data_IF_820226237959
#
_entry.id   IF_820226237959
#
_cell.length_a   1.000
_cell.length_b   1.000
_cell.length_c   1.000
_cell.angle_alpha   90.00
_cell.angle_beta   90.00
_cell.angle_gamma   90.00
#
_symmetry.space_group_name_H-M   'P 1'
#
loop_
_entity.id
_entity.type
_entity.pdbx_description
1 polymer ?
#
# COMPACT_ATOMS: atom_id res chain seq x y z
N UNK A 1 -5.30 -15.94 23.68
CA UNK A 1 -4.56 -16.32 22.91
C UNK A 1 -3.28 -15.17 22.38
N UNK A 2 -2.47 -15.34 22.31
CA UNK A 2 -1.00 -14.76 21.79
C UNK A 2 -1.50 -14.45 20.46
N UNK A 3 -1.17 -12.71 20.05
CA UNK A 3 -1.12 -12.00 18.86
C UNK A 3 -0.31 -13.16 18.17
N UNK A 4 0.92 -13.28 18.35
CA UNK A 4 1.69 -13.83 17.65
C UNK A 4 1.37 -15.55 16.99
N UNK A 5 0.64 -15.67 17.46
CA UNK A 5 0.14 -17.01 17.19
C UNK A 5 -0.79 -16.96 15.94
N UNK A 6 -1.59 -15.77 15.58
CA UNK A 6 -1.34 -15.62 14.64
C UNK A 6 -0.87 -15.47 13.20
N UNK A 7 -0.76 -16.45 11.73
CA UNK A 7 0.76 -15.90 11.40
C UNK A 7 -0.32 -14.60 10.17
N UNK A 8 -1.41 -15.19 10.00
CA UNK A 8 -2.40 -14.50 8.67
C UNK A 8 -2.82 -13.15 9.34
N UNK A 9 -2.84 -12.43 10.69
CA UNK A 9 -2.82 -11.14 11.14
C UNK A 9 -1.33 -10.55 11.12
N UNK A 10 -0.57 -11.63 11.38
CA UNK A 10 0.85 -10.42 11.22
C UNK A 10 1.12 -10.34 10.06
N UNK A 11 0.89 -11.00 9.25
CA UNK A 11 1.20 -10.92 7.46
C UNK A 11 0.42 -9.62 7.15
N UNK A 12 -1.04 -9.64 7.45
CA UNK A 12 -1.73 -8.53 7.24
C UNK A 12 -1.32 -7.14 7.98
N UNK A 13 -0.64 -7.29 8.71
CA UNK A 13 -0.21 -5.88 9.49
C UNK A 13 0.98 -5.82 8.76
N UNK A 14 1.78 -6.51 8.21
CA UNK A 14 2.91 -6.30 7.64
C UNK A 14 2.68 -5.40 6.59
N UNK A 15 1.70 -6.11 5.84
CA UNK A 15 1.43 -5.41 4.34
C UNK A 15 0.54 -3.86 4.59
N UNK A 16 -0.03 -3.81 5.87
CA UNK A 16 -0.74 -2.50 6.15
C UNK A 16 0.25 -1.80 6.59
N UNK A 17 1.83 -2.02 6.78
CA UNK A 17 2.75 -1.09 7.82
C UNK A 17 2.51 -0.98 9.39
N UNK A 18 1.60 -1.32 9.73
CA UNK A 18 1.35 -1.10 11.39
C UNK A 18 2.56 -2.02 12.29
N UNK A 19 2.91 -3.57 11.24
CA UNK A 19 4.28 -3.53 12.42
C UNK A 19 5.87 -3.70 11.12
N UNK A 20 6.59 -3.51 11.51
CA UNK A 20 8.07 -3.63 11.13
C UNK A 20 8.09 -5.13 10.76
N UNK A 21 8.54 -5.81 9.76
CA UNK A 21 9.63 -7.01 9.83
C UNK A 21 10.97 -6.88 10.92
N UNK A 22 11.60 -5.78 11.25
CA UNK A 22 12.52 -5.83 11.67
C UNK A 22 12.25 -5.90 13.79
N UNK A 23 10.93 -5.16 14.01
CA UNK A 23 9.98 -5.23 15.34
C UNK A 23 9.84 -7.15 15.01
N UNK A 24 9.33 -7.60 14.36
CA UNK A 24 9.07 -8.98 14.10
C UNK A 24 10.26 -10.17 14.66
N UNK A 25 11.51 -9.62 13.16
CA UNK A 25 12.88 -10.25 13.84
C UNK A 25 13.05 -9.98 15.24
N UNK A 26 13.09 -9.04 15.59
CA UNK A 26 13.42 -8.57 17.07
C UNK A 26 12.75 -9.41 18.07
N UNK A 27 11.31 -9.73 18.00
CA UNK A 27 10.65 -10.80 19.20
C UNK A 27 10.43 -12.12 18.73
N UNK A 28 10.93 -12.67 17.29
CA UNK A 28 11.18 -13.84 17.19
C UNK A 28 12.36 -14.45 18.25
N UNK A 29 13.63 -13.19 17.94
CA UNK A 29 14.96 -13.57 18.49
C UNK A 29 14.59 -13.81 20.65
N UNK A 30 13.99 -12.71 20.67
CA UNK A 30 13.39 -12.99 22.49
C UNK A 30 12.26 -13.84 22.92
N UNK A 31 11.72 -14.64 21.98
CA UNK A 31 10.53 -15.46 21.98
C UNK A 31 11.39 -17.06 21.70
N UNK A 32 12.69 -17.16 20.93
CA UNK A 32 13.52 -18.22 21.00
C UNK A 32 14.61 -18.21 22.49
N UNK A 33 14.65 -17.15 22.90
CA UNK A 33 15.40 -17.15 24.49
C UNK A 33 14.69 -17.38 25.40
N UNK A 34 12.97 -16.84 25.45
CA UNK A 34 12.31 -17.55 26.08
C UNK A 34 11.88 -18.86 26.18
N UNK A 35 12.30 -19.70 25.37
CA UNK A 35 11.85 -21.30 25.02
C UNK A 35 10.25 -20.95 24.20
N UNK A 36 10.10 -19.88 24.13
CA UNK A 36 8.60 -20.05 23.45
C UNK A 36 8.57 -20.42 21.94
N UNK A 37 8.69 -21.34 21.51
CA UNK A 37 9.17 -21.98 20.40
C UNK A 37 8.00 -22.15 19.49
N UNK A 38 6.59 -21.85 19.69
CA UNK A 38 5.86 -21.74 19.03
C UNK A 38 5.57 -20.26 18.31
N UNK A 39 5.65 -19.43 19.51
CA UNK A 39 5.69 -18.00 18.87
C UNK A 39 6.64 -17.65 17.70
N UNK A 40 7.92 -17.86 18.39
CA UNK A 40 9.10 -17.95 17.58
C UNK A 40 8.99 -18.53 15.96
N UNK A 41 8.05 -19.55 15.65
CA UNK A 41 8.19 -20.28 14.89
C UNK A 41 6.90 -19.67 13.89
N UNK A 42 5.83 -19.48 14.37
CA UNK A 42 4.97 -18.40 13.68
C UNK A 42 5.56 -17.06 12.95
N UNK A 43 6.40 -16.14 14.11
CA UNK A 43 6.95 -15.22 13.05
C UNK A 43 8.00 -15.36 11.92
N UNK A 44 8.54 -16.16 12.64
CA UNK A 44 9.34 -17.03 11.47
C UNK A 44 8.80 -17.39 9.70
N UNK A 45 7.61 -17.93 10.42
CA UNK A 45 6.53 -18.46 9.18
C UNK A 45 5.81 -16.77 8.55
N UNK A 46 5.48 -15.62 9.17
CA UNK A 46 4.77 -14.66 8.55
C UNK A 46 6.27 -14.07 8.21
N UNK A 47 7.51 -13.83 8.65
CA UNK A 47 8.40 -13.21 8.28
C UNK A 47 9.02 -13.98 6.49
N UNK A 48 8.59 -15.27 6.44
CA UNK A 48 9.04 -15.64 4.29
C UNK A 48 7.66 -15.10 4.02
N UNK A 49 6.16 -15.72 4.23
CA UNK A 49 5.30 -15.19 3.55
C UNK A 49 5.48 -13.64 2.82
N UNK A 50 6.16 -12.84 3.93
CA UNK A 50 6.09 -11.06 3.51
C UNK A 50 7.50 -10.68 3.17
N UNK A 51 8.11 -11.80 2.45
CA UNK A 51 9.52 -11.49 1.99
C UNK A 51 9.65 -10.91 0.77
N UNK A 52 8.53 -11.05 -0.43
CA UNK A 52 8.36 -10.23 -1.34
C UNK A 52 7.48 -9.49 -1.49
N UNK A 53 7.77 -8.39 -1.75
CA UNK A 53 6.98 -7.23 -1.99
C UNK A 53 5.87 -7.90 -3.15
N UNK A 54 6.30 -8.40 -4.12
CA UNK A 54 4.81 -9.10 -5.45
C UNK A 54 4.15 -10.09 -4.52
N UNK A 55 4.92 -10.79 -3.26
CA UNK A 55 3.72 -11.99 -3.00
C UNK A 55 2.82 -10.70 -1.94
N UNK A 56 3.54 -9.81 -1.68
CA UNK A 56 2.28 -8.72 -1.06
C UNK A 56 1.53 -8.24 -1.92
N UNK A 57 1.71 -7.79 -2.66
CA UNK A 57 0.43 -7.09 -3.76
C UNK A 57 -0.53 -8.21 -4.54
N UNK A 58 0.08 -9.48 -4.47
CA UNK A 58 -1.22 -10.22 -5.07
C UNK A 58 -2.03 -10.48 -3.16
N UNK A 59 -1.64 -10.61 -2.32
CA UNK A 59 -2.67 -10.82 -1.18
C UNK A 59 -3.34 -9.22 -1.35
N UNK A 60 -2.79 -8.83 -1.52
CA UNK A 60 -4.08 -7.09 -1.29
C UNK A 60 -4.76 -7.52 -2.09
N UNK A 61 -4.42 -7.77 -3.83
CA UNK A 61 -5.29 -8.20 -4.94
C UNK A 61 -6.55 -8.93 -4.05
N UNK A 62 -5.86 -10.46 -3.42
CA UNK A 62 -7.02 -11.13 -3.43
C UNK A 62 -8.33 -10.59 -2.04
N UNK A 63 -7.83 -9.85 -1.10
CA UNK A 63 -8.49 -9.21 -0.42
C UNK A 63 -9.18 -8.26 -0.95
N UNK A 64 -8.65 -7.90 -1.75
CA UNK A 64 -9.80 -6.13 -2.44
C UNK A 64 -10.74 -7.11 -2.88
N UNK A 65 -10.56 -7.79 -3.91
CA UNK A 65 -11.56 -8.66 -4.69
C UNK A 65 -12.82 -9.68 -3.61
N UNK A 66 -12.32 -10.07 -2.59
CA UNK A 66 -13.26 -10.45 -1.59
C UNK A 66 -13.94 -9.29 -0.77
N UNK A 67 -13.76 -7.94 -0.61
CA UNK A 67 -13.87 -7.05 -0.29
C UNK A 67 -14.80 -5.92 -1.26
N UNK A 68 -14.55 -6.07 -2.26
CA UNK A 68 -14.86 -5.15 -3.11
C UNK A 68 -16.48 -6.05 -3.94
N UNK A 69 -17.72 -5.15 -3.82
CA UNK A 69 -18.89 -5.62 -4.85
C UNK A 69 -18.40 -4.93 -6.31
N UNK A 70 -18.50 -6.24 -7.06
CA UNK A 70 -18.18 -5.86 -8.34
C UNK A 70 -19.12 -4.41 -8.85
N UNK A 71 -18.38 -3.42 -9.93
CA UNK A 71 -19.20 -2.44 -10.59
C UNK A 71 -19.82 -2.96 -11.72
N UNK A 72 -21.35 -2.48 -11.71
CA UNK A 72 -22.65 -2.58 -12.67
C UNK A 72 -21.55 -2.31 -14.43
N UNK A 73 -22.05 -3.09 -14.80
CA UNK A 73 -21.35 -3.51 -16.59
C UNK A 73 -21.17 -2.21 -17.24
N UNK A 74 -22.33 -1.17 -16.91
CA UNK A 74 -22.86 0.20 -17.71
C UNK A 74 -21.80 1.21 -16.41
N UNK A 75 -21.49 1.42 -15.86
CA UNK A 75 -20.90 2.04 -14.79
C UNK A 75 -18.86 1.79 -15.12
N UNK A 76 -19.14 0.58 -15.08
CA UNK A 76 -17.46 0.23 -15.76
C UNK A 76 -17.40 -0.03 -17.10
N UNK A 77 -17.85 0.11 -18.27
CA UNK A 77 -17.65 0.99 -19.25
C UNK A 77 -17.57 2.39 -19.38
N UNK A 78 -18.39 3.12 -18.78
CA UNK A 78 -18.08 4.65 -18.70
C UNK A 78 -16.71 4.99 -17.88
N UNK A 79 -16.36 4.59 -16.55
CA UNK A 79 -15.95 4.76 -16.29
C UNK A 79 -14.14 4.25 -17.11
N UNK A 80 -13.93 3.12 -17.63
CA UNK A 80 -12.95 2.51 -18.31
C UNK A 80 -12.70 3.90 -19.29
N UNK A 81 -13.61 3.96 -20.15
CA UNK A 81 -14.01 4.97 -21.68
C UNK A 81 -13.69 6.47 -21.47
N UNK A 82 -14.02 6.84 -19.69
CA UNK A 82 -13.61 8.22 -19.40
C UNK A 82 -11.88 8.21 -19.09
N UNK A 83 -11.50 7.22 -18.42
CA UNK A 83 -10.36 7.18 -17.88
C UNK A 83 -9.38 7.01 -19.19
N UNK A 84 -9.51 6.14 -20.44
CA UNK A 84 -9.04 6.28 -21.83
C UNK A 84 -8.94 6.68 -22.34
N UNK A 85 -10.02 7.92 -22.70
CA UNK A 85 -9.90 9.40 -23.09
C UNK A 85 -8.91 10.62 -22.27
N UNK A 86 -8.70 10.21 -21.40
CA UNK A 86 -7.55 11.31 -20.40
C UNK A 86 -6.05 10.04 -20.85
N UNK A 87 -5.57 9.34 -20.72
CA UNK A 87 -4.91 8.11 -20.78
C UNK A 87 -3.71 8.56 -22.02
N UNK A 88 -4.76 8.46 -23.22
CA UNK A 88 -3.93 9.12 -24.25
C UNK A 88 -3.59 10.16 -24.40
N UNK A 89 -3.78 11.27 -23.48
CA UNK A 89 -3.66 12.32 -23.16
C UNK A 89 -2.50 12.83 -22.01
N UNK A 90 -2.18 11.20 -21.47
CA UNK A 90 -1.61 11.71 -20.04
C UNK A 90 -0.19 12.20 -19.96
N UNK A 91 0.12 12.37 -20.84
CA UNK A 91 1.80 13.09 -20.54
C UNK A 91 1.54 14.91 -20.28
N UNK A 92 0.71 14.94 -21.54
CA UNK A 92 0.83 16.19 -21.32
C UNK A 92 -0.49 16.65 -19.86
N UNK A 93 -1.02 15.99 -19.62
CA UNK A 93 -2.23 16.06 -18.34
C UNK A 93 -1.24 15.95 -17.44
N UNK A 94 -0.30 14.81 -16.93
CA UNK A 94 0.59 14.85 -15.81
C UNK A 94 1.68 15.81 -15.44
N UNK A 95 2.42 16.14 -16.84
CA UNK A 95 3.12 17.33 -16.69
C UNK A 95 2.34 19.00 -16.28
N UNK A 96 1.32 18.83 -16.59
CA UNK A 96 0.15 20.26 -16.41
C UNK A 96 -0.20 19.72 -15.06
N UNK A 97 -0.33 18.81 -14.39
CA UNK A 97 -1.21 18.65 -13.14
C UNK A 97 0.33 18.81 -12.24
N UNK A 98 1.37 18.39 -12.17
CA UNK A 98 2.44 18.90 -11.80
C UNK A 98 3.08 20.04 -11.27
N UNK A 99 3.12 21.15 -12.49
CA UNK A 99 3.17 22.27 -12.84
C UNK A 99 2.07 23.15 -11.94
N UNK A 100 0.92 22.47 -11.67
CA UNK A 100 0.15 23.62 -10.96
C UNK A 100 0.44 23.48 -9.81
N UNK A 101 1.04 22.25 -9.41
CA UNK A 101 1.31 22.00 -7.68
C UNK A 101 2.30 22.83 -6.99
N UNK A 102 3.03 22.57 -8.56
CA UNK A 102 4.11 23.09 -8.15
C UNK A 102 4.14 25.13 -8.35
N UNK A 103 3.65 24.97 -8.43
CA UNK A 103 2.90 26.94 -8.97
C UNK A 103 2.12 27.72 -7.48
N UNK A 104 1.46 26.54 -6.85
CA UNK A 104 0.70 26.42 -5.43
C UNK A 104 1.72 26.33 -4.61
N UNK A 105 2.41 25.67 -4.71
CA UNK A 105 4.05 25.56 -3.14
C UNK A 105 4.47 26.96 -3.59
N UNK A 106 4.82 27.09 -4.47
CA UNK A 106 6.01 28.27 -4.54
C UNK A 106 5.11 29.55 -4.16
N UNK A 107 3.51 29.37 -4.69
CA UNK A 107 2.65 30.77 -4.20
C UNK A 107 2.44 30.57 -2.46
N UNK A 108 2.83 29.51 -1.91
CA UNK A 108 2.58 29.22 -0.30
C UNK A 108 4.05 29.36 0.28
N UNK A 109 5.02 29.77 -0.29
CA UNK A 109 6.55 30.37 -0.39
C UNK A 109 7.23 28.89 0.30
N UNK A 110 6.96 27.98 -0.20
CA UNK A 110 7.56 26.37 -0.35
C UNK A 110 7.88 25.98 -1.43
N UNK A 111 8.65 26.44 -2.44
CA UNK A 111 9.21 25.76 -3.38
C UNK A 111 9.04 24.67 -3.56
N UNK A 112 8.56 23.64 -4.54
CA UNK A 112 9.05 22.21 -4.79
C UNK A 112 9.30 21.47 -6.01
N UNK A 113 10.85 21.15 -5.86
CA UNK A 113 11.13 20.20 -6.92
C UNK A 113 9.76 19.40 -7.80
N UNK A 114 10.12 18.24 -8.77
CA UNK A 114 8.84 18.05 -9.78
C UNK A 114 9.23 16.23 -8.59
N UNK A 115 10.19 16.07 -8.51
CA UNK A 115 9.96 14.19 -7.70
C UNK A 115 9.28 14.69 -6.04
N UNK A 116 9.80 16.02 -5.61
CA UNK A 116 8.45 16.11 -4.05
C UNK A 116 6.96 16.63 -4.54
N UNK A 117 6.22 17.19 -5.32
CA UNK A 117 5.62 16.77 -6.06
C UNK A 117 4.71 16.05 -6.33
N UNK A 118 5.89 14.98 -6.69
CA UNK A 118 5.14 14.12 -7.62
C UNK A 118 4.85 12.82 -6.52
N UNK A 119 5.83 12.90 -5.15
CA UNK A 119 5.59 12.24 -3.97
C UNK A 119 4.57 13.14 -3.17
N UNK A 120 4.12 14.02 -3.03
CA UNK A 120 2.82 14.84 -2.49
C UNK A 120 1.90 13.84 -3.51
N UNK A 121 1.85 14.08 -4.90
CA UNK A 121 0.57 13.41 -5.58
C UNK A 121 0.24 12.07 -4.77
N UNK A 122 1.68 11.50 -5.40
CA UNK A 122 1.12 9.76 -5.04
C UNK A 122 0.88 9.81 -3.46
N UNK A 123 0.97 10.45 -2.62
CA UNK A 123 0.80 10.19 -1.08
C UNK A 123 -1.16 11.04 -1.11
N UNK A 124 -1.01 11.62 -2.01
CA UNK A 124 -2.96 12.03 -2.16
C UNK A 124 -3.40 10.51 -2.62
N UNK A 125 -3.18 9.82 -3.14
CA UNK A 125 -3.58 9.05 -4.42
C UNK A 125 -3.49 7.63 -3.17
N UNK A 126 -2.57 7.16 -2.87
CA UNK A 126 -2.46 6.45 -1.33
C UNK A 126 -3.42 6.27 -0.49
N UNK A 127 -3.70 7.86 0.29
CA UNK A 127 -4.70 8.15 1.37
C UNK A 127 -6.13 7.70 0.39
N UNK A 128 -6.41 8.46 -0.49
CA UNK A 128 -7.64 8.08 -1.68
C UNK A 128 -7.90 6.66 -1.78
N UNK A 129 -7.00 6.17 -1.98
CA UNK A 129 -6.91 4.44 -2.24
C UNK A 129 -7.17 3.61 -0.70
N UNK A 130 -6.64 4.27 0.63
CA UNK A 130 -7.17 3.65 1.37
C UNK A 130 -8.64 4.28 2.24
N UNK A 131 -8.80 5.14 1.53
CA UNK A 131 -10.58 5.93 1.82
C UNK A 131 -11.37 4.42 1.36
N UNK A 132 -11.20 4.20 0.17
CA UNK A 132 -12.06 3.42 -1.01
C UNK A 132 -12.23 1.95 -0.59
N UNK A 133 -11.25 1.61 -0.45
CA UNK A 133 -10.45 0.43 -0.18
C UNK A 133 -10.49 -0.53 1.09
N UNK A 134 -10.27 0.40 2.15
CA UNK A 134 -9.87 0.04 3.89
C UNK A 134 -8.69 -0.50 4.14
N UNK A 135 -7.94 -0.29 3.25
CA UNK A 135 -6.26 -0.52 3.30
C UNK A 135 -5.53 0.31 1.98
N UNK A 136 -3.94 0.72 3.28
CA UNK A 136 -3.12 1.08 2.40
C UNK A 136 -2.03 0.18 1.03
N UNK A 137 -1.80 1.07 -0.19
CA UNK A 137 -0.92 0.33 -0.69
C UNK A 137 -0.01 -0.39 -0.79
N UNK A 138 0.61 -1.34 -1.13
CA UNK A 138 1.73 -2.57 -0.74
C UNK A 138 2.64 -1.41 -1.57
N UNK A 139 3.87 -1.24 -1.11
CA UNK A 139 4.89 -0.68 -1.83
C UNK A 139 5.96 -1.46 -2.50
N UNK A 140 6.38 -1.33 -3.52
CA UNK A 140 6.64 -2.14 -4.50
C UNK A 140 8.19 -1.79 -4.38
N UNK A 141 9.27 -2.25 -3.94
CA UNK A 141 11.19 -2.18 -3.74
C UNK A 141 11.27 -2.80 -5.10
#
# INVERSE_FOLDING_TARGET
MSIYLDVEKMVERIDQRDLSRSTLQGQRSRFKAAGRTAEAEAIGKALEMTRSSASGVLRQSQRLAGKITEMDAEKAIELKATVSLFASKSTDMQASIVLAFQSLFEAKGVPMEYDEVMAFIMLQAADQFERITGELPVIVH
#
